data_IF_178913715849
#
_entry.id   IF_178913715849
#
_cell.length_a   1.000
_cell.length_b   1.000
_cell.length_c   1.000
_cell.angle_alpha   90.00
_cell.angle_beta   90.00
_cell.angle_gamma   90.00
#
_symmetry.space_group_name_H-M   'P 1'
#
loop_
_entity.id
_entity.type
_entity.pdbx_description
1 polymer ?
#
# COMPACT_ATOMS: atom_id res chain seq x y z
N UNK A 1 4.38 -17.36 2.43
CA UNK A 1 3.89 -16.79 3.77
C UNK A 1 3.79 -15.72 3.90
N UNK A 2 2.34 -15.24 4.29
CA UNK A 2 1.79 -13.46 4.54
C UNK A 2 2.92 -13.24 5.53
N UNK A 3 3.15 -11.96 5.15
CA UNK A 3 3.75 -11.41 5.95
C UNK A 3 2.85 -10.43 6.64
N UNK A 4 2.35 -10.68 7.93
CA UNK A 4 1.58 -10.00 8.60
C UNK A 4 1.78 -8.53 8.85
N UNK A 5 1.67 -7.50 7.73
CA UNK A 5 2.33 -5.97 7.95
C UNK A 5 1.63 -5.37 9.41
N UNK A 6 2.66 -5.85 10.32
CA UNK A 6 2.52 -5.11 11.11
C UNK A 6 3.20 -3.85 11.64
N UNK A 7 2.25 -2.65 12.17
CA UNK A 7 2.87 -1.33 11.90
C UNK A 7 3.36 -0.52 11.00
N UNK A 8 3.62 -0.66 9.19
CA UNK A 8 4.14 -0.15 8.42
C UNK A 8 3.36 1.15 8.41
N UNK A 9 4.11 2.57 8.42
CA UNK A 9 3.34 3.62 8.37
C UNK A 9 3.31 3.84 6.84
N UNK A 10 1.99 4.09 6.61
CA UNK A 10 1.57 4.16 4.80
C UNK A 10 1.38 5.36 4.64
N UNK A 11 1.37 5.85 3.27
CA UNK A 11 1.07 6.84 2.59
C UNK A 11 -0.30 6.63 1.83
N UNK A 12 -1.48 7.66 2.27
CA UNK A 12 -2.68 7.32 1.68
C UNK A 12 -2.80 8.42 0.43
N UNK A 13 -3.28 8.01 -0.16
CA UNK A 13 -4.48 8.76 -1.54
C UNK A 13 -5.51 8.86 -1.88
N UNK A 14 -6.72 9.65 -1.74
CA UNK A 14 -7.81 10.05 -2.57
C UNK A 14 -7.80 10.97 -3.13
N UNK A 15 -8.13 10.48 -4.63
CA UNK A 15 -8.13 11.20 -5.65
C UNK A 15 -9.23 11.07 -6.40
N UNK A 16 -9.30 11.78 -7.80
CA UNK A 16 -10.73 11.81 -8.58
C UNK A 16 -10.35 11.10 -9.46
N UNK A 17 -11.51 10.40 -9.78
CA UNK A 17 -11.04 9.31 -11.17
C UNK A 17 -12.00 9.84 -11.90
N UNK A 18 -13.57 10.13 -11.70
CA UNK A 18 -14.22 10.47 -12.06
C UNK A 18 -15.06 11.70 -11.91
N UNK A 19 -15.75 12.68 -12.62
CA UNK A 19 -16.45 13.83 -12.92
C UNK A 19 -17.80 12.99 -12.85
N UNK A 20 -17.98 13.18 -11.60
CA UNK A 20 -19.73 12.35 -10.95
C UNK A 20 -20.76 13.56 -11.84
N UNK A 21 -20.85 14.58 -12.01
CA UNK A 21 -21.50 15.55 -12.80
C UNK A 21 -21.54 15.27 -14.11
N UNK A 22 -20.42 14.87 -15.18
CA UNK A 22 -20.46 14.93 -16.41
C UNK A 22 -20.27 13.43 -17.15
N UNK A 23 -19.84 12.05 -15.81
CA UNK A 23 -19.98 11.36 -16.04
C UNK A 23 -18.32 11.24 -16.78
N UNK A 24 -17.54 11.79 -16.89
CA UNK A 24 -15.93 12.21 -17.15
C UNK A 24 -14.89 10.98 -16.65
N UNK A 25 -14.04 10.12 -17.05
CA UNK A 25 -13.23 10.11 -16.65
C UNK A 25 -12.25 10.78 -16.55
N UNK A 26 -11.70 10.63 -15.20
CA UNK A 26 -10.18 11.62 -15.07
C UNK A 26 -9.10 10.77 -15.93
N UNK A 27 -8.65 11.24 -16.90
CA UNK A 27 -7.24 10.90 -17.83
C UNK A 27 -6.30 11.96 -17.36
N UNK A 28 -5.07 11.58 -18.12
CA UNK A 28 -3.86 12.40 -18.39
C UNK A 28 -4.25 13.70 -19.10
N UNK A 29 -5.34 14.11 -19.66
CA UNK A 29 -5.97 15.06 -20.78
C UNK A 29 -6.48 16.10 -19.89
N UNK A 30 -7.29 15.68 -18.99
CA UNK A 30 -8.03 16.31 -17.92
C UNK A 30 -7.40 16.69 -16.27
N UNK A 31 -6.11 16.02 -16.27
CA UNK A 31 -6.33 15.39 -14.85
C UNK A 31 -5.97 16.90 -14.15
N UNK A 32 -4.87 17.80 -14.89
CA UNK A 32 -4.59 18.43 -14.35
C UNK A 32 -5.67 20.13 -13.75
N UNK A 33 -6.39 19.65 -14.42
CA UNK A 33 -7.48 20.92 -14.29
C UNK A 33 -8.64 19.83 -13.25
N UNK A 34 -8.81 18.65 -12.94
CA UNK A 34 -9.76 18.05 -11.90
C UNK A 34 -8.80 18.11 -10.91
N UNK A 35 -7.34 17.63 -10.57
CA UNK A 35 -6.67 17.66 -9.25
C UNK A 35 -6.33 19.04 -8.95
N UNK A 36 -6.34 20.05 -9.76
CA UNK A 36 -6.39 21.71 -9.65
C UNK A 36 -7.19 22.28 -9.21
N UNK A 37 -8.54 21.33 -9.12
CA UNK A 37 -9.96 22.10 -8.75
C UNK A 37 -10.35 22.20 -7.31
N UNK A 38 -9.41 23.15 -6.33
CA UNK A 38 -9.93 22.74 -4.70
C UNK A 38 -11.21 22.77 -4.11
N UNK A 39 -11.85 23.85 -5.15
CA UNK A 39 -13.16 23.91 -4.15
C UNK A 39 -14.04 22.81 -4.13
N UNK A 40 -13.82 21.61 -5.09
CA UNK A 40 -14.49 20.81 -5.24
C UNK A 40 -14.14 19.05 -4.58
N UNK A 41 -12.48 19.67 -4.29
CA UNK A 41 -11.55 17.96 -3.55
C UNK A 41 -11.36 17.63 -4.68
N UNK A 42 -10.61 17.70 -5.87
CA UNK A 42 -10.03 16.92 -6.65
C UNK A 42 -9.06 15.76 -6.40
N UNK A 43 -8.18 16.61 -5.13
CA UNK A 43 -7.17 15.45 -4.31
C UNK A 43 -8.10 15.86 -3.02
N UNK A 44 -8.96 14.71 -2.35
CA UNK A 44 -9.48 14.81 -1.22
C UNK A 44 -8.03 14.30 -0.14
N UNK A 45 -6.92 12.88 -0.52
CA UNK A 45 -6.14 12.73 0.40
C UNK A 45 -4.90 12.91 -0.14
N UNK A 46 -3.73 13.73 0.03
CA UNK A 46 -2.81 13.65 -0.82
C UNK A 46 -1.55 13.26 0.40
N UNK A 47 -0.63 12.00 0.48
CA UNK A 47 0.26 11.93 1.24
C UNK A 47 -0.41 11.98 2.65
N UNK A 48 -1.32 11.21 3.17
CA UNK A 48 -1.88 10.97 4.73
C UNK A 48 -1.45 9.86 4.96
N UNK A 49 -0.20 10.00 6.25
CA UNK A 49 0.24 8.96 7.06
C UNK A 49 -1.08 8.45 7.68
N UNK A 50 -0.82 6.81 7.23
CA UNK A 50 -1.75 5.71 8.39
C UNK A 50 -1.05 4.88 8.56
N UNK A 51 -1.30 4.34 9.71
CA UNK A 51 -1.06 3.36 10.59
C UNK A 51 -1.51 1.78 10.11
N UNK A 52 -1.39 0.65 10.07
CA UNK A 52 -2.19 -0.45 10.64
C UNK A 52 -2.37 -0.61 11.33
N UNK A 53 -3.42 -1.35 11.93
CA UNK A 53 -3.95 -1.37 13.56
C UNK A 53 -5.10 -2.80 13.19
N UNK A 54 -4.67 -3.61 14.70
CA UNK A 54 -5.85 -4.53 14.35
C UNK A 54 -7.00 -4.00 14.74
N UNK A 55 -8.19 -4.78 14.30
CA UNK A 55 -9.51 -4.38 14.57
C UNK A 55 -9.80 -4.63 16.19
N UNK A 56 -10.14 -3.76 17.03
CA UNK A 56 -10.37 -3.85 18.34
C UNK A 56 -11.06 -4.87 18.38
N UNK A 57 -10.84 -5.77 19.83
CA UNK A 57 -11.90 -6.72 20.27
C UNK A 57 -13.68 -6.17 20.66
N UNK A 58 -14.19 -6.95 20.55
CA UNK A 58 -15.96 -6.45 20.85
C UNK A 58 -15.79 -6.08 22.16
N UNK A 59 -15.43 -4.84 22.42
CA UNK A 59 -15.85 -4.47 23.39
C UNK A 59 -16.88 -2.80 23.18
N UNK A 60 -17.10 -2.82 22.14
CA UNK A 60 -18.19 -2.08 21.38
C UNK A 60 -18.26 -1.22 20.35
N UNK A 61 -17.21 -0.69 20.05
CA UNK A 61 -17.31 0.59 18.79
C UNK A 61 -16.16 0.38 17.51
N UNK A 62 -15.58 -0.31 17.49
CA UNK A 62 -14.60 -0.67 16.21
C UNK A 62 -14.27 -2.54 16.01
N UNK A 63 -16.07 -3.25 16.18
CA UNK A 63 -15.91 -4.58 15.34
C UNK A 63 -15.22 -4.43 14.02
N UNK A 64 -14.70 -5.64 13.89
CA UNK A 64 -14.08 -6.19 12.45
C UNK A 64 -15.51 -6.26 11.27
N UNK A 65 -15.98 -5.63 10.20
CA UNK A 65 -17.35 -5.73 10.37
C UNK A 65 -17.77 -7.38 10.10
N UNK A 66 -18.39 -7.78 10.07
CA UNK A 66 -19.16 -9.53 9.66
C UNK A 66 -18.78 -9.28 8.15
N UNK A 67 -18.48 -10.59 7.50
CA UNK A 67 -17.97 -10.65 5.87
C UNK A 67 -16.76 -10.02 5.81
N UNK A 68 -15.95 -9.77 6.30
CA UNK A 68 -14.47 -9.55 6.01
C UNK A 68 -13.70 -10.51 6.54
N UNK A 69 -14.35 -12.08 5.69
CA UNK A 69 -14.04 -13.44 6.20
C UNK A 69 -12.42 -13.30 6.30
N UNK A 70 -11.37 -12.45 5.65
CA UNK A 70 -9.75 -12.19 5.02
C UNK A 70 -9.47 -12.17 6.67
N UNK A 71 -9.22 -12.94 7.92
CA UNK A 71 -8.40 -12.96 9.12
C UNK A 71 -7.31 -11.83 9.24
N UNK A 72 -6.43 -12.11 7.57
CA UNK A 72 -5.74 -10.88 7.13
C UNK A 72 -5.82 -9.93 7.32
N UNK A 73 -7.19 -9.28 7.11
CA UNK A 73 -7.51 -8.02 6.97
C UNK A 73 -6.99 -7.05 8.07
N UNK A 74 -6.94 -6.07 8.01
CA UNK A 74 -6.26 -5.19 8.91
C UNK A 74 -7.12 -3.72 8.85
N UNK A 75 -6.97 -3.20 9.81
CA UNK A 75 -8.12 -1.65 9.50
C UNK A 75 -6.25 -1.02 9.16
N UNK A 76 -6.60 0.56 8.57
CA UNK A 76 -6.12 1.51 8.68
C UNK A 76 -6.40 2.42 8.77
N UNK A 77 -5.61 2.94 9.85
CA UNK A 77 -5.71 4.45 10.74
C UNK A 77 -5.21 5.46 10.02
N UNK A 78 -6.03 6.37 9.63
CA UNK A 78 -5.44 7.94 9.16
C UNK A 78 -4.73 8.90 10.23
N UNK A 79 -3.63 9.45 9.97
CA UNK A 79 -3.43 10.91 10.59
C UNK A 79 -3.89 11.95 10.72
N UNK A 80 -4.51 12.86 11.57
CA UNK A 80 -4.52 14.14 11.19
C UNK A 80 -3.80 14.89 12.15
N UNK A 81 -2.78 15.57 11.45
CA UNK A 81 -1.39 15.99 12.53
C UNK A 81 -0.91 14.94 13.17
N UNK A 82 -1.07 15.04 14.38
CA UNK A 82 -0.25 13.92 15.21
C UNK A 82 -1.32 13.05 15.84
N UNK A 83 -2.52 13.23 15.61
CA UNK A 83 -3.70 12.42 16.09
C UNK A 83 -3.72 11.21 15.03
N UNK A 84 -3.80 10.08 15.73
CA UNK A 84 -3.62 8.46 15.15
C UNK A 84 -4.88 8.08 14.92
N UNK A 85 -5.86 8.88 15.11
CA UNK A 85 -7.46 8.70 14.62
C UNK A 85 -7.84 10.06 13.72
N UNK A 86 -7.55 10.65 12.77
CA UNK A 86 -7.69 11.08 11.94
C UNK A 86 -9.28 11.38 11.08
N UNK A 87 -10.06 11.63 11.51
CA UNK A 87 -11.65 11.69 10.67
C UNK A 87 -11.46 12.25 9.19
N UNK A 88 -12.09 11.87 8.16
CA UNK A 88 -11.57 12.66 6.87
C UNK A 88 -13.47 12.56 6.34
N UNK A 89 -13.87 13.33 5.30
CA UNK A 89 -15.32 13.50 5.36
C UNK A 89 -14.82 13.26 3.85
N UNK A 90 -16.05 12.83 2.85
CA UNK A 90 -16.65 12.81 1.67
C UNK A 90 -16.93 14.33 1.30
N UNK A 91 -16.55 14.84 0.85
CA UNK A 91 -17.39 16.27 0.26
C UNK A 91 -19.00 16.30 -0.17
N UNK A 92 -19.81 16.78 0.96
CA UNK A 92 -20.86 17.20 0.46
C UNK A 92 -21.39 17.17 -1.09
N UNK A 93 -20.36 18.27 -1.99
CA UNK A 93 -20.64 17.97 -3.26
C UNK A 93 -20.42 16.90 -4.09
N UNK A 94 -21.05 16.74 -5.23
CA UNK A 94 -21.10 15.50 -5.87
C UNK A 94 -20.31 15.81 -7.38
N UNK A 95 -18.83 16.17 -7.27
CA UNK A 95 -18.60 16.62 -8.59
C UNK A 95 -17.44 15.17 -8.93
N UNK A 96 -17.14 14.85 -7.58
CA UNK A 96 -15.56 13.72 -8.40
C UNK A 96 -16.42 12.29 -7.15
N UNK A 97 -15.93 11.69 -8.00
CA UNK A 97 -15.81 10.02 -7.51
C UNK A 97 -14.63 10.05 -7.13
N UNK A 98 -14.09 8.88 -5.98
CA UNK A 98 -12.49 8.77 -5.76
C UNK A 98 -11.89 7.19 -5.67
N UNK A 99 -10.60 7.02 -6.28
CA UNK A 99 -10.05 5.91 -5.95
C UNK A 99 -9.01 6.11 -4.55
N UNK A 100 -8.81 5.08 -4.08
CA UNK A 100 -7.92 5.21 -2.69
C UNK A 100 -6.31 4.42 -3.20
N UNK A 101 -5.69 5.29 -3.23
CA UNK A 101 -4.57 4.26 -3.37
C UNK A 101 -3.25 4.99 -2.12
N UNK A 102 -2.57 3.02 -1.88
CA UNK A 102 -1.66 3.27 -0.94
C UNK A 102 -0.39 2.95 -1.35
N UNK A 103 0.55 2.91 -0.30
CA UNK A 103 2.21 2.87 -0.26
C UNK A 103 2.62 2.87 1.19
N UNK A 104 3.72 2.03 1.01
CA UNK A 104 4.57 1.59 2.17
C UNK A 104 6.28 1.60 1.41
N UNK A 105 7.56 2.14 2.23
CA UNK A 105 6.95 2.94 3.59
C UNK A 105 6.85 4.35 3.28
N UNK A 106 5.87 5.08 4.50
CA UNK A 106 5.59 6.54 4.20
C UNK A 106 6.70 7.46 3.82
N UNK A 107 6.59 8.39 2.81
CA UNK A 107 7.42 9.56 2.99
C UNK A 107 6.87 10.75 3.10
N UNK A 108 7.53 10.85 4.14
CA UNK A 108 6.99 12.55 4.85
C UNK A 108 7.22 13.87 4.11
N UNK A 109 6.35 15.03 4.02
CA UNK A 109 6.64 15.96 3.19
C UNK A 109 6.45 16.13 1.85
N UNK A 110 6.15 14.98 1.70
CA UNK A 110 6.10 14.80 0.32
C UNK A 110 4.62 14.73 -0.05
N UNK A 111 3.93 15.51 -1.77
CA UNK A 111 2.63 15.51 -2.42
C UNK A 111 3.03 14.73 -3.37
N UNK A 112 1.44 14.74 -3.88
CA UNK A 112 1.28 14.44 -5.46
C UNK A 112 0.77 15.45 -6.01
N UNK A 113 1.16 16.07 -7.57
CA UNK A 113 0.06 17.05 -8.25
C UNK A 113 -0.06 15.94 -9.67
N UNK A 114 -0.96 16.50 -10.38
CA UNK A 114 -1.79 16.24 -11.94
C UNK A 114 -0.13 16.11 -12.83
N UNK A 115 0.77 17.14 -12.26
CA UNK A 115 1.80 16.85 -13.18
C UNK A 115 3.39 15.89 -12.56
N UNK A 116 2.78 15.92 -11.39
CA UNK A 116 4.08 14.77 -10.88
C UNK A 116 2.87 14.28 -9.83
N UNK A 117 2.50 12.63 -10.16
CA UNK A 117 2.17 11.79 -9.04
C UNK A 117 2.65 10.99 -8.95
N UNK A 118 4.23 10.97 -8.08
CA UNK A 118 5.17 10.41 -7.59
C UNK A 118 5.33 11.04 -6.50
N UNK A 119 6.19 9.49 -5.92
CA UNK A 119 6.58 9.65 -4.41
C UNK A 119 8.04 9.15 -4.47
N UNK A 120 9.06 9.95 -3.99
CA UNK A 120 10.43 9.48 -4.21
C UNK A 120 10.86 9.34 -3.01
N UNK A 121 11.86 7.87 -3.46
CA UNK A 121 12.58 7.76 -2.22
C UNK A 121 13.89 7.92 -2.68
N UNK A 122 14.72 8.98 -1.75
CA UNK A 122 15.64 9.54 -2.14
C UNK A 122 16.64 9.02 -1.69
N UNK A 123 17.16 8.00 -0.97
CA UNK A 123 17.93 6.87 -0.68
C UNK A 123 17.58 5.47 -0.61
N UNK A 124 17.25 4.81 -1.64
CA UNK A 124 17.29 3.84 -1.80
C UNK A 124 18.43 2.52 -1.65
N UNK A 125 18.67 1.64 -0.56
CA UNK A 125 19.42 1.29 -0.32
C UNK A 125 19.29 -0.27 -0.35
N UNK A 126 18.33 -0.87 -0.52
CA UNK A 126 18.15 -2.57 -0.84
C UNK A 126 17.17 -2.74 0.38
N UNK A 127 16.88 -1.77 1.70
CA UNK A 127 16.20 -2.18 2.87
C UNK A 127 14.79 -2.05 3.02
N UNK A 128 14.74 -0.90 2.13
CA UNK A 128 12.89 -0.33 1.87
C UNK A 128 12.65 -1.77 1.23
N UNK A 129 11.47 -2.57 1.63
CA UNK A 129 10.45 -3.11 0.47
C UNK A 129 9.16 -2.61 0.45
N UNK A 130 9.30 -1.97 -0.55
CA UNK A 130 7.98 -1.06 -1.15
C UNK A 130 6.80 -1.43 -1.88
N UNK A 131 5.44 -1.37 -1.05
CA UNK A 131 4.37 -2.31 -1.05
C UNK A 131 3.48 -0.88 -1.93
N UNK A 132 2.62 -1.40 -2.85
CA UNK A 132 1.94 -0.11 -3.33
C UNK A 132 0.52 -1.25 -4.16
N UNK A 133 -0.95 -0.63 -3.85
CA UNK A 133 -1.97 -0.57 -4.25
C UNK A 133 -2.88 0.24 -4.23
N UNK A 134 -4.09 -0.19 -5.06
CA UNK A 134 -5.34 1.07 -5.22
C UNK A 134 -6.50 0.53 -4.32
N UNK A 135 -7.85 0.77 -4.32
CA UNK A 135 -9.50 0.53 -4.02
C UNK A 135 -10.34 1.29 -4.89
N UNK A 136 -10.67 0.98 -6.17
CA UNK A 136 -11.59 1.61 -6.66
C UNK A 136 -13.22 0.73 -6.57
N UNK A 137 -13.99 1.16 -6.42
CA UNK A 137 -14.97 1.23 -6.14
C UNK A 137 -15.65 0.62 -7.73
N UNK A 138 -16.07 -0.51 -7.84
CA UNK A 138 -16.77 -1.20 -9.24
C UNK A 138 -18.33 -0.61 -9.40
N UNK A 139 -18.67 -1.15 -10.43
CA UNK A 139 -19.99 -0.73 -10.74
C UNK A 139 -20.88 -1.19 -10.05
N UNK A 140 -21.89 -0.53 -9.66
CA UNK A 140 -23.42 -1.71 -9.51
C UNK A 140 -23.90 -1.87 -10.05
N UNK A 141 -24.65 -2.86 -10.48
CA UNK A 141 -25.32 -3.44 -11.02
C UNK A 141 -26.45 -2.68 -10.70
N UNK A 142 -27.50 -2.53 -12.13
CA UNK A 142 -28.54 -2.02 -11.87
C UNK A 142 -29.59 -2.18 -11.31
N UNK A 143 -29.61 -3.81 -10.77
CA UNK A 143 -30.75 -4.73 -9.91
C UNK A 143 -30.16 -5.19 -8.75
N UNK A 144 -28.92 -4.43 -8.23
CA UNK A 144 -28.35 -4.66 -7.05
C UNK A 144 -28.89 -4.16 -6.44
N UNK A 145 -29.36 -5.25 -4.88
CA UNK A 145 -29.88 -5.17 -3.72
C UNK A 145 -29.49 -3.93 -2.95
N UNK A 146 -28.54 -3.13 -3.47
CA UNK A 146 -27.49 -1.98 -2.54
C UNK A 146 -28.26 -0.54 -3.12
N UNK A 147 -28.75 -0.50 -4.42
CA UNK A 147 -30.13 0.52 -4.94
C UNK A 147 -31.04 0.65 -4.60
N UNK A 148 -31.38 1.86 -4.17
CA UNK A 148 -33.19 2.32 -4.21
C UNK A 148 -33.69 2.05 -5.40
N UNK A 149 -34.77 1.56 -4.81
CA UNK A 149 -35.77 1.66 -6.21
C UNK A 149 -35.67 2.45 -7.24
N UNK A 150 -35.73 3.84 -6.82
CA UNK A 150 -35.97 5.04 -7.35
C UNK A 150 -34.31 5.87 -7.79
N UNK A 151 -33.57 4.73 -7.20
CA UNK A 151 -31.93 5.62 -7.94
C UNK A 151 -31.31 3.97 -9.20
N UNK A 152 -32.61 3.06 -9.61
CA UNK A 152 -32.28 2.24 -10.31
C UNK A 152 -31.66 2.91 -12.14
N UNK A 153 -31.66 4.18 -12.18
CA UNK A 153 -31.74 4.65 -13.46
C UNK A 153 -30.03 5.80 -13.55
N UNK A 154 -29.53 5.82 -11.86
CA UNK A 154 -28.33 6.68 -11.97
C UNK A 154 -27.26 5.71 -12.30
N UNK A 155 -27.31 5.44 -13.87
CA UNK A 155 -25.90 4.67 -14.27
C UNK A 155 -24.96 4.87 -13.79
N UNK A 156 -24.02 3.94 -13.42
CA UNK A 156 -22.66 3.51 -12.92
C UNK A 156 -22.36 4.76 -11.65
N UNK A 157 -22.37 4.25 -10.83
CA UNK A 157 -21.76 4.70 -9.60
C UNK A 157 -20.43 4.00 -9.46
N UNK A 158 -19.40 4.89 -9.96
CA UNK A 158 -18.19 4.24 -10.02
C UNK A 158 -17.05 4.95 -9.18
N UNK A 159 -16.57 4.64 -8.72
CA UNK A 159 -15.81 4.86 -7.77
C UNK A 159 -16.59 5.52 -6.00
N UNK A 160 -15.70 6.09 -4.90
CA UNK A 160 -15.94 6.23 -3.84
C UNK A 160 -16.58 7.74 -3.38
N UNK A 161 -17.69 7.96 -3.47
CA UNK A 161 -18.40 9.33 -2.75
C UNK A 161 -19.37 9.16 -1.97
N UNK A 162 -19.73 9.98 -1.43
CA UNK A 162 -20.45 10.05 0.12
C UNK A 162 -21.91 9.40 -0.81
N UNK A 163 -22.61 10.27 -1.03
CA UNK A 163 -24.10 9.37 -2.26
C UNK A 163 -23.86 7.81 -2.19
N UNK A 164 -22.89 7.26 -2.55
CA UNK A 164 -23.02 5.97 -2.91
C UNK A 164 -22.96 5.14 -1.93
N UNK A 165 -21.75 5.68 -1.23
CA UNK A 165 -21.50 4.81 0.47
C UNK A 165 -22.60 5.20 1.45
N UNK A 166 -23.56 6.67 1.25
CA UNK A 166 -24.61 6.48 1.73
C UNK A 166 -26.16 5.21 1.60
N UNK A 167 -25.81 5.31 0.31
CA UNK A 167 -26.97 4.44 0.35
C UNK A 167 -26.75 2.53 0.09
N UNK A 168 -25.48 2.47 -0.33
CA UNK A 168 -24.95 1.02 0.05
C UNK A 168 -25.13 0.70 1.80
N UNK A 169 -25.25 1.96 2.85
CA UNK A 169 -24.69 1.56 4.16
C UNK A 169 -26.44 1.08 4.37
N UNK A 170 -27.40 2.20 3.47
CA UNK A 170 -28.73 1.61 4.32
C UNK A 170 -29.09 0.80 3.29
N UNK A 171 -29.39 0.07 2.42
CA UNK A 171 -29.28 -1.14 1.91
C UNK A 171 -28.79 -2.18 2.76
N UNK A 172 -27.82 -2.33 3.06
CA UNK A 172 -26.95 -3.13 3.59
C UNK A 172 -28.03 -3.36 4.96
N UNK A 173 -28.31 -1.80 6.07
CA UNK A 173 -28.70 -2.30 7.12
C UNK A 173 -30.81 -2.64 7.15
N UNK A 174 -31.55 -2.65 5.89
CA UNK A 174 -32.48 -2.79 5.25
C UNK A 174 -32.67 -4.39 5.07
N UNK A 175 -31.68 -5.18 4.60
CA UNK A 175 -31.73 -6.49 4.07
C UNK A 175 -30.67 -7.34 4.71
N UNK A 176 -30.27 -7.07 5.95
CA UNK A 176 -29.54 -7.71 6.76
C UNK A 176 -30.42 -8.96 7.24
N UNK A 177 -30.83 -9.68 6.99
CA UNK A 177 -31.33 -10.93 7.36
C UNK A 177 -30.53 -12.04 7.96
N UNK A 178 -30.58 -12.27 8.87
CA UNK A 178 -29.82 -13.43 9.79
C UNK A 178 -28.65 -14.52 9.37
N UNK A 179 -29.38 -14.54 7.75
CA UNK A 179 -28.72 -15.36 6.80
C UNK A 179 -28.12 -15.03 5.52
N UNK A 180 -27.75 -13.93 5.04
CA UNK A 180 -27.07 -13.46 4.05
C UNK A 180 -25.73 -12.85 5.14
N UNK A 181 -24.62 -13.42 5.06
CA UNK A 181 -23.49 -12.60 5.28
C UNK A 181 -23.13 -11.96 3.73
N UNK A 182 -23.28 -11.14 3.95
CA UNK A 182 -22.87 -9.98 2.80
C UNK A 182 -21.37 -10.07 2.88
N UNK A 183 -20.64 -10.74 2.03
CA UNK A 183 -19.76 -11.17 1.89
C UNK A 183 -18.72 -9.56 1.65
N UNK A 184 -19.27 -8.94 1.04
CA UNK A 184 -18.39 -7.52 0.74
C UNK A 184 -18.75 -6.84 1.34
N UNK A 185 -18.12 -5.55 2.37
CA UNK A 185 -18.63 -4.12 2.87
C UNK A 185 -18.16 -3.24 1.80
N UNK A 186 -18.73 -3.23 0.44
CA UNK A 186 -18.56 -2.33 -0.67
C UNK A 186 -18.23 -0.68 -0.20
N UNK A 187 -18.96 -0.45 0.81
CA UNK A 187 -18.67 1.13 0.62
C UNK A 187 -17.19 0.70 1.94
N UNK A 188 -16.67 0.33 1.92
CA UNK A 188 -15.16 0.41 2.61
C UNK A 188 -14.20 0.15 1.80
N UNK A 189 -13.27 0.94 1.57
CA UNK A 189 -12.01 0.93 0.26
C UNK A 189 -10.97 -0.23 0.65
N UNK A 190 -10.86 -1.35 0.41
CA UNK A 190 -10.05 -2.27 0.59
C UNK A 190 -8.68 -2.35 -0.22
N UNK A 191 -7.60 -1.93 -0.33
CA UNK A 191 -6.06 -1.83 -0.48
C UNK A 191 -5.42 -2.91 -0.39
N UNK A 192 -5.23 -4.69 -1.09
CA UNK A 192 -5.04 -5.54 -1.28
C UNK A 192 -2.95 -5.23 -1.83
N UNK A 193 -2.15 -4.98 -0.84
CA UNK A 193 -1.01 -4.54 -0.96
C UNK A 193 -0.43 -5.39 -1.86
N UNK A 194 0.77 -4.60 -2.39
CA UNK A 194 1.62 -5.55 -3.66
C UNK A 194 3.37 -4.76 -3.52
N UNK A 195 4.22 -6.13 -3.39
CA UNK A 195 5.60 -5.83 -3.32
C UNK A 195 6.01 -5.48 -4.95
N UNK A 196 5.99 -4.45 -4.88
CA UNK A 196 6.57 -4.06 -6.04
C UNK A 196 8.53 -4.12 -6.55
N UNK A 197 9.10 -4.82 -5.77
CA UNK A 197 10.18 -4.97 -5.35
C UNK A 197 10.31 -6.50 -5.37
N UNK A 198 11.95 -7.01 -6.19
CA UNK A 198 12.01 -8.67 -5.52
C UNK A 198 12.83 -8.55 -4.68
N UNK A 199 13.03 -9.42 -3.79
CA UNK A 199 13.51 -9.82 -2.84
C UNK A 199 14.20 -10.46 -3.43
N UNK A 200 15.83 -10.70 -2.80
CA UNK A 200 17.49 -11.86 -2.79
C UNK A 200 17.06 -12.10 -1.47
N UNK A 201 17.51 -13.03 -1.63
CA UNK A 201 18.50 -13.96 -0.02
C UNK A 201 19.53 -14.90 -0.77
N UNK A 202 20.68 -14.93 -0.26
CA UNK A 202 21.50 -15.60 -0.39
C UNK A 202 21.71 -16.68 0.69
N UNK A 203 22.40 -17.60 0.31
CA UNK A 203 22.99 -18.87 1.44
C UNK A 203 24.18 -19.01 0.23
N UNK A 204 25.24 -19.46 1.31
CA UNK A 204 26.66 -19.71 0.82
C UNK A 204 26.98 -21.86 1.14
N UNK A 205 26.97 -22.29 0.37
CA UNK A 205 26.87 -23.88 0.53
C UNK A 205 27.91 -24.40 0.26
N UNK A 206 28.76 -25.46 0.88
CA UNK A 206 30.35 -25.69 0.40
C UNK A 206 30.23 -26.36 -1.19
N UNK A 207 31.21 -26.38 -2.12
CA UNK A 207 31.02 -27.28 -3.18
C UNK A 207 30.99 -28.73 -2.74
N UNK A 208 30.43 -29.51 -3.82
CA UNK A 208 30.51 -30.99 -3.19
C UNK A 208 31.62 -31.94 -3.56
N UNK A 209 32.25 -31.37 -4.03
CA UNK A 209 33.76 -32.32 -4.81
C UNK A 209 35.22 -31.43 -3.74
N UNK A 210 34.55 -30.89 -2.44
CA UNK A 210 36.11 -30.55 -1.30
C UNK A 210 36.47 -31.83 -0.66
N UNK A 211 37.51 -31.66 -0.61
CA UNK A 211 37.92 -32.76 0.70
C UNK A 211 37.24 -31.95 1.98
N UNK A 212 37.13 -33.25 2.77
CA UNK A 212 36.38 -33.37 3.92
C UNK A 212 37.33 -32.12 5.19
N UNK A 213 38.00 -31.64 4.93
CA UNK A 213 38.57 -30.83 5.17
C UNK A 213 38.52 -29.19 4.69
N UNK A 214 38.93 -29.23 3.63
CA UNK A 214 37.61 -27.79 2.92
C UNK A 214 36.27 -27.90 3.64
N UNK A 215 35.64 -28.49 3.43
CA UNK A 215 34.31 -28.26 3.58
C UNK A 215 33.82 -27.97 4.97
N UNK A 216 34.84 -28.62 6.49
CA UNK A 216 34.77 -27.61 7.54
C UNK A 216 35.13 -26.45 7.47
N UNK A 217 36.36 -25.98 6.65
CA UNK A 217 36.64 -24.63 6.82
C UNK A 217 35.94 -23.66 5.92
N UNK A 218 35.21 -24.34 4.87
CA UNK A 218 33.93 -23.35 4.34
C UNK A 218 33.03 -23.05 5.67
N UNK A 219 32.54 -24.14 6.15
CA UNK A 219 31.23 -24.04 7.08
C UNK A 219 31.79 -23.12 8.25
N UNK A 220 32.90 -22.82 8.35
CA UNK A 220 32.84 -22.01 9.22
C UNK A 220 33.55 -21.07 8.84
N UNK A 221 34.06 -20.35 7.43
CA UNK A 221 33.48 -19.25 6.95
C UNK A 221 32.33 -18.24 6.89
N UNK A 222 32.51 -17.13 7.25
CA UNK A 222 31.57 -16.33 8.06
C UNK A 222 31.57 -15.05 6.20
N UNK A 223 30.48 -14.75 6.17
CA UNK A 223 30.55 -14.21 4.81
C UNK A 223 29.96 -12.33 5.47
N UNK A 224 30.59 -11.84 5.52
CA UNK A 224 30.76 -10.16 6.26
C UNK A 224 29.83 -9.34 5.78
N UNK A 225 29.70 -8.93 4.07
CA UNK A 225 29.26 -8.42 3.46
C UNK A 225 29.10 -8.74 1.41
N UNK A 226 27.60 -8.90 1.41
CA UNK A 226 27.30 -8.70 -0.14
C UNK A 226 26.88 -7.45 -0.22
N UNK A 227 27.76 -6.45 -0.94
CA UNK A 227 27.35 -5.74 -2.58
C UNK A 227 27.26 -5.97 -3.84
N UNK A 228 25.77 -5.40 -3.77
CA UNK A 228 24.69 -5.46 -5.77
C UNK A 228 25.28 -4.04 -6.14
N UNK A 229 26.23 -4.35 -7.21
CA UNK A 229 26.64 -2.88 -8.03
C UNK A 229 25.56 -2.49 -9.12
N UNK A 230 25.78 -1.26 -9.58
CA UNK A 230 25.20 -0.71 -10.83
C UNK A 230 23.61 -0.68 -10.56
N UNK A 231 22.88 -0.27 -8.98
CA UNK A 231 21.82 -0.62 -8.47
C UNK A 231 21.24 0.91 -8.84
N UNK A 232 20.03 1.51 -9.07
CA UNK A 232 19.60 2.79 -8.70
C UNK A 232 19.61 3.22 -7.17
N UNK A 233 19.76 4.22 -6.68
CA UNK A 233 19.70 4.47 -5.55
C UNK A 233 18.76 5.67 -5.17
N UNK A 234 18.03 5.63 -6.12
CA UNK A 234 16.39 6.77 -6.14
C UNK A 234 15.63 5.87 -6.56
N UNK A 235 14.79 5.76 -5.98
CA UNK A 235 13.63 5.14 -6.48
C UNK A 235 12.00 6.34 -6.50
N UNK A 236 11.16 6.53 -7.72
CA UNK A 236 10.30 6.86 -7.89
C UNK A 236 9.18 5.97 -8.00
N UNK A 237 8.34 5.93 -6.97
CA UNK A 237 6.66 5.63 -7.22
C UNK A 237 5.82 6.24 -7.65
N UNK A 238 5.38 5.70 -9.03
CA UNK A 238 4.38 6.45 -9.92
C UNK A 238 2.87 5.81 -8.74
N UNK A 239 2.21 7.33 -8.41
CA UNK A 239 0.73 6.55 -7.21
C UNK A 239 -0.08 5.80 -8.16
N UNK A 240 0.18 6.29 -9.31
CA UNK A 240 -1.46 5.40 -10.32
C UNK A 240 -1.19 4.11 -10.51
N UNK A 241 0.20 4.13 -10.92
CA UNK A 241 0.53 3.07 -11.27
C UNK A 241 1.13 1.85 -10.39
N UNK A 242 1.99 2.17 -9.41
CA UNK A 242 2.72 1.34 -8.67
C UNK A 242 3.87 0.68 -9.00
N UNK A 243 4.07 1.53 -10.52
CA UNK A 243 4.91 1.41 -11.18
C UNK A 243 6.16 2.34 -10.47
N UNK A 244 7.79 1.77 -10.40
CA UNK A 244 8.82 1.75 -9.74
C UNK A 244 10.06 2.31 -11.40
N UNK A 245 10.77 3.66 -10.82
CA UNK A 245 11.76 4.39 -11.60
C UNK A 245 13.04 4.25 -10.57
N UNK A 246 14.08 3.92 -11.14
CA UNK A 246 15.26 3.83 -10.35
C UNK A 246 16.13 4.87 -11.03
N UNK A 247 17.13 5.74 -10.70
CA UNK A 247 17.66 6.46 -10.92
C UNK A 247 19.29 6.48 -10.13
N UNK A 248 20.17 7.42 -10.08
CA UNK A 248 21.69 7.45 -9.79
C UNK A 248 21.90 5.79 -9.72
N UNK A 249 22.57 5.69 -10.01
CA UNK A 249 23.50 4.17 -10.06
C UNK A 249 24.78 4.02 -8.43
N UNK A 250 24.61 2.91 -8.43
CA UNK A 250 25.02 3.36 -6.95
C UNK A 250 25.66 1.78 -6.54
N UNK A 251 25.63 1.29 -4.94
CA UNK A 251 25.78 0.10 -4.81
C UNK A 251 24.86 0.07 -3.67
N UNK A 252 23.94 -1.72 -3.36
CA UNK A 252 23.81 -1.49 -2.14
C UNK A 252 24.27 -2.39 -1.58
N UNK A 253 24.32 -2.67 -0.29
CA UNK A 253 25.09 -3.00 0.95
C UNK A 253 23.84 -3.80 1.59
N UNK A 254 24.23 -5.15 1.59
CA UNK A 254 23.13 -6.13 2.62
C UNK A 254 24.31 -5.78 3.80
N UNK A 255 22.85 -5.63 4.62
CA UNK A 255 23.37 -5.72 5.77
C UNK A 255 22.31 -6.60 6.78
N UNK A 256 23.17 -7.20 7.92
CA UNK A 256 21.89 -8.07 8.92
C UNK A 256 21.08 -7.21 9.71
N UNK A 257 19.83 -7.43 9.52
CA UNK A 257 18.58 -6.83 9.90
C UNK A 257 18.36 -7.64 11.52
N UNK A 258 18.12 -6.44 12.49
CA UNK A 258 17.52 -7.40 13.74
C UNK A 258 16.08 -6.46 13.30
N UNK A 259 15.00 -7.35 13.38
CA UNK A 259 13.45 -6.98 13.52
C UNK A 259 13.34 -6.97 14.97
N UNK A 260 12.27 -6.02 15.65
CA UNK A 260 11.90 -5.90 16.77
C UNK A 260 10.73 -6.78 17.11
N UNK A 261 9.72 -7.37 15.96
CA UNK A 261 8.72 -7.79 15.83
C UNK A 261 7.50 -7.30 15.87
N UNK A 262 8.09 -5.70 15.75
CA UNK A 262 6.96 -4.23 15.66
C UNK A 262 7.11 -3.66 14.53
N UNK A 263 7.56 -4.10 13.24
CA UNK A 263 8.05 -3.23 12.66
C UNK A 263 9.37 -2.47 12.38
N UNK A 264 10.02 -2.31 13.25
CA UNK A 264 11.18 -1.59 13.46
C UNK A 264 12.52 -2.70 13.10
N UNK A 265 13.04 -1.75 11.86
CA UNK A 265 14.35 -2.72 11.37
C UNK A 265 15.48 -1.74 12.26
N UNK A 266 16.54 -2.71 12.72
CA UNK A 266 17.53 -1.91 12.99
C UNK A 266 18.56 -2.71 12.48
N UNK A 267 19.36 -2.10 11.57
CA UNK A 267 20.90 -2.51 11.21
C UNK A 267 21.82 -2.76 12.05
N UNK A 268 22.90 -3.44 11.27
CA UNK A 268 23.90 -3.91 12.45
C UNK A 268 24.99 -3.29 11.69
N UNK A 269 25.29 -1.94 11.82
CA UNK A 269 26.35 -1.03 10.76
C UNK A 269 27.41 -1.68 11.04
N UNK A 270 28.31 -2.24 11.81
CA UNK A 270 29.95 -2.23 12.51
C UNK A 270 30.06 -3.74 12.68
N UNK A 271 30.25 -4.39 12.42
CA UNK A 271 30.72 -5.77 12.91
C UNK A 271 31.92 -5.85 13.02
N UNK A 272 32.42 -5.48 14.53
CA UNK A 272 34.10 -5.74 14.30
C UNK A 272 34.49 -7.00 14.52
N UNK A 273 33.70 -7.91 14.86
CA UNK A 273 34.22 -9.41 15.47
C UNK A 273 34.27 -10.22 14.06
N UNK A 274 33.94 -9.90 13.12
CA UNK A 274 33.47 -10.38 12.13
C UNK A 274 32.60 -12.05 11.70
N UNK A 275 31.79 -11.63 12.87
CA UNK A 275 31.03 -13.03 12.69
C UNK A 275 29.31 -12.40 12.07
N UNK A 276 29.40 -11.65 11.16
CA UNK A 276 28.58 -11.61 10.66
C UNK A 276 27.43 -13.05 9.69
N UNK A 277 26.33 -13.54 10.14
CA UNK A 277 25.47 -14.52 9.45
C UNK A 277 24.76 -13.88 8.35
N UNK A 278 25.22 -14.80 8.05
CA UNK A 278 24.56 -14.47 5.70
C UNK A 278 23.44 -13.77 6.13
N UNK A 279 23.50 -12.39 5.49
CA UNK A 279 22.62 -11.58 5.48
C UNK A 279 21.08 -12.46 5.12
N UNK A 280 20.07 -11.59 5.23
CA UNK A 280 18.83 -12.40 5.09
C UNK A 280 18.45 -11.70 3.51
N UNK A 281 18.12 -10.02 3.59
CA UNK A 281 17.67 -10.29 2.44
C UNK A 281 17.49 -8.93 2.28
N UNK A 282 17.42 -8.42 0.79
CA UNK A 282 17.99 -6.96 0.27
C UNK A 282 16.51 -7.34 -1.06
N UNK A 283 15.89 -5.86 -1.30
CA UNK A 283 15.38 -5.81 -1.90
C UNK A 283 15.83 -5.08 -3.01
N UNK A 284 15.82 -5.65 -4.48
CA UNK A 284 15.63 -4.98 -5.59
C UNK A 284 14.95 -4.82 -6.95
N UNK A 285 15.62 -3.81 -7.57
CA UNK A 285 14.33 -3.14 -8.95
C UNK A 285 14.05 -5.12 -9.86
N UNK A 286 12.50 -5.02 -9.68
CA UNK A 286 12.19 -6.44 -10.16
C UNK A 286 12.52 -6.40 -11.99
N UNK A 287 13.26 -7.38 -12.49
CA UNK A 287 13.78 -7.76 -13.85
C UNK A 287 12.23 -7.93 -14.48
N UNK A 288 11.87 -6.86 -15.48
CA UNK A 288 11.25 -6.86 -16.67
C UNK A 288 11.82 -7.30 -17.95
N UNK A 289 11.37 -8.86 -17.51
CA UNK A 289 12.06 -9.32 -19.14
C UNK A 289 11.39 -8.97 -20.17
N UNK A 290 12.37 -8.76 -21.16
CA UNK A 290 12.06 -8.52 -22.52
C UNK A 290 11.74 -9.84 -23.43
#
# INVERSE_FOLDING_TARGET
>A
SSTTLTLRSLGIFALATNDATTSTAITDANRTAAWGDTENYGILLNNIQAAVTAWPKQDGSDVKPDGLENDLAQKITLYKGNAANGVYYYPMQKKYDYSFYGYAPYQEGQTISAAKPEITFARFDGSQDIIWNNATAGEIAPNSIYLKKDVKNDASLTGYKAQYIRQLKYHHELNRTASEKLQDYPWIPNINFEHQLAQLRFSVIPATEQSEEDRTAVQNMKVKNITIKSHGTTATLNVLTGKLTFTDNGSLLMREATDDGKGNITFTDDNTDGTVEVPKDIYVQKYEGG
#
